data_IF_065139349996
#
_entry.id   IF_065139349996
#
_cell.length_a   1.000
_cell.length_b   1.000
_cell.length_c   1.000
_cell.angle_alpha   90.00
_cell.angle_beta   90.00
_cell.angle_gamma   90.00
#
_symmetry.space_group_name_H-M   'P 1'
#
loop_
_entity.id
_entity.type
_entity.pdbx_description
1 polymer ?
#
# COMPACT_ATOMS: atom_id res chain seq x y z
N UNK A 1 -31.12 66.05 26.18
CA UNK A 1 -31.86 65.40 24.86
C UNK A 1 -31.09 64.57 24.65
N UNK A 2 -31.48 63.22 25.02
CA UNK A 2 -32.56 62.57 23.90
C UNK A 2 -31.96 61.18 23.12
N UNK A 3 -31.92 59.72 23.88
CA UNK A 3 -32.46 59.00 22.79
C UNK A 3 -31.50 58.35 21.76
N UNK A 4 -31.07 57.24 21.66
CA UNK A 4 -30.34 56.33 20.45
C UNK A 4 -31.86 56.00 19.60
N UNK A 5 -32.01 54.82 19.03
CA UNK A 5 -30.77 53.93 17.79
C UNK A 5 -31.23 54.00 16.50
N UNK A 6 -29.88 53.74 15.70
CA UNK A 6 -30.13 52.54 15.03
C UNK A 6 -28.80 52.02 14.39
N UNK A 7 -27.97 50.83 14.75
CA UNK A 7 -27.73 49.62 13.44
C UNK A 7 -27.46 49.96 11.90
N UNK A 8 -26.61 49.29 11.67
CA UNK A 8 -25.96 48.03 11.50
C UNK A 8 -24.82 48.09 10.65
N UNK A 9 -23.93 47.40 10.59
CA UNK A 9 -22.59 46.73 10.26
C UNK A 9 -22.01 45.63 10.75
N UNK A 10 -21.82 44.34 10.24
CA UNK A 10 -20.84 43.50 10.90
C UNK A 10 -19.37 43.75 10.77
N UNK A 11 -18.20 42.94 11.44
CA UNK A 11 -16.91 42.76 11.22
C UNK A 11 -15.80 42.36 12.12
N UNK A 12 -15.85 41.00 12.82
CA UNK A 12 -14.92 40.28 13.08
C UNK A 12 -14.12 40.86 14.52
N UNK A 13 -14.02 39.73 14.96
CA UNK A 13 -12.89 39.62 15.54
C UNK A 13 -13.12 37.76 16.08
N UNK A 14 -11.55 37.09 16.35
CA UNK A 14 -10.99 35.83 16.39
C UNK A 14 -11.29 35.37 17.78
N UNK A 15 -11.85 34.24 18.16
CA UNK A 15 -11.97 33.40 19.16
C UNK A 15 -11.69 32.04 18.84
N UNK A 16 -10.94 30.70 19.05
CA UNK A 16 -11.21 28.96 18.50
C UNK A 16 -12.04 28.55 19.99
N UNK A 17 -12.85 28.19 19.76
CA UNK A 17 -13.62 27.39 20.34
C UNK A 17 -12.88 26.75 21.18
N UNK A 18 -12.86 26.73 22.64
CA UNK A 18 -11.98 25.67 23.85
C UNK A 18 -13.37 24.15 23.55
N UNK A 19 -12.68 22.79 23.97
CA UNK A 19 -13.17 21.69 23.71
C UNK A 19 -14.99 21.67 25.02
N UNK A 20 -14.93 22.07 25.62
CA UNK A 20 -16.41 22.34 26.31
C UNK A 20 -17.77 22.58 25.56
N UNK A 21 -17.76 23.83 24.48
CA UNK A 21 -18.63 24.30 24.27
C UNK A 21 -19.26 23.43 22.50
N UNK A 22 -18.75 22.03 22.81
CA UNK A 22 -19.17 20.85 21.73
C UNK A 22 -20.04 19.78 21.82
N UNK A 23 -19.78 19.85 23.49
CA UNK A 23 -20.63 18.66 24.14
C UNK A 23 -22.27 19.07 24.34
N UNK A 24 -22.37 20.03 23.78
CA UNK A 24 -24.29 20.30 24.07
C UNK A 24 -24.88 19.93 23.02
N UNK A 25 -24.60 19.83 22.10
CA UNK A 25 -24.90 19.27 20.74
C UNK A 25 -25.51 17.80 19.84
N UNK A 26 -24.86 16.98 20.70
CA UNK A 26 -25.02 15.21 20.36
C UNK A 26 -25.98 14.66 21.39
N UNK A 27 -27.47 15.03 20.98
CA UNK A 27 -28.55 13.98 21.46
C UNK A 27 -29.53 14.44 20.93
N UNK A 28 -29.61 13.35 19.70
CA UNK A 28 -30.73 13.36 18.98
C UNK A 28 -31.01 11.80 18.60
N UNK A 29 -31.81 11.17 18.74
CA UNK A 29 -32.52 9.87 18.85
C UNK A 29 -32.50 8.89 17.66
N UNK A 30 -31.97 7.69 18.04
CA UNK A 30 -32.10 6.94 16.76
C UNK A 30 -31.44 6.41 15.83
N UNK A 31 -30.27 5.82 15.47
CA UNK A 31 -30.41 4.38 14.71
C UNK A 31 -28.98 4.31 15.16
N UNK A 32 -29.47 2.83 15.13
CA UNK A 32 -27.80 2.04 14.95
C UNK A 32 -27.28 1.99 13.51
N UNK A 33 -25.86 2.39 13.64
CA UNK A 33 -25.10 2.44 12.34
C UNK A 33 -23.75 1.44 12.22
N UNK A 34 -23.85 0.22 11.79
CA UNK A 34 -23.05 -0.83 11.41
C UNK A 34 -21.55 0.15 10.67
N UNK A 35 -20.37 -0.93 11.41
CA UNK A 35 -19.32 -0.53 10.92
C UNK A 35 -18.81 -0.27 10.04
N UNK A 36 -18.62 1.41 9.67
CA UNK A 36 -18.64 1.82 8.01
C UNK A 36 -17.02 1.23 7.82
N UNK A 37 -16.66 0.60 7.01
CA UNK A 37 -15.72 0.22 6.44
C UNK A 37 -14.65 1.52 5.54
N UNK A 38 -13.58 1.75 5.75
CA UNK A 38 -12.75 2.46 5.22
C UNK A 38 -13.28 3.36 3.77
N UNK A 39 -13.25 4.19 3.67
CA UNK A 39 -13.38 4.77 2.09
C UNK A 39 -12.22 3.68 1.64
N UNK A 40 -12.28 2.53 0.04
CA UNK A 40 -11.83 2.76 -0.46
C UNK A 40 -11.89 3.56 -1.52
N UNK A 41 -10.65 4.36 -1.15
CA UNK A 41 -10.01 4.89 -2.40
C UNK A 41 -9.49 3.67 -3.30
N UNK A 42 -10.19 3.33 -4.44
CA UNK A 42 -10.17 2.50 -5.87
C UNK A 42 -9.07 3.39 -6.81
N UNK A 43 -7.85 3.33 -5.58
CA UNK A 43 -6.67 3.74 -6.41
C UNK A 43 -6.63 2.64 -7.65
N UNK A 44 -6.54 3.35 -8.89
CA UNK A 44 -6.63 2.65 -9.98
C UNK A 44 -5.43 1.08 -10.37
N UNK A 45 -4.87 0.97 -9.70
CA UNK A 45 -3.94 -0.42 -9.90
C UNK A 45 -4.42 -1.41 -10.46
N UNK A 46 -5.72 -1.46 -10.38
CA UNK A 46 -6.29 -2.67 -11.40
C UNK A 46 -6.06 -1.64 -13.39
N UNK A 47 -5.06 -2.35 -13.61
CA UNK A 47 -4.91 -2.02 -14.88
C UNK A 47 -6.25 -3.08 -15.76
N UNK A 48 -6.70 -2.11 -16.02
CA UNK A 48 -8.51 -2.35 -17.24
C UNK A 48 -8.17 -1.77 -17.97
N UNK A 49 -7.40 -1.21 -18.07
CA UNK A 49 -7.42 -0.62 -19.84
C UNK A 49 -6.42 -0.59 -20.47
N UNK A 50 -6.10 -2.46 -21.19
CA UNK A 50 -5.48 -2.25 -21.81
C UNK A 50 -5.20 -3.49 -22.46
N UNK A 51 -5.99 -4.50 -22.09
CA UNK A 51 -5.69 -6.21 -22.10
C UNK A 51 -7.48 -6.54 -22.89
N UNK A 52 -8.26 -6.08 -23.60
CA UNK A 52 -9.28 -6.46 -24.24
C UNK A 52 -8.70 -6.95 -25.51
N UNK A 53 -8.99 -8.32 -25.44
CA UNK A 53 -9.26 -9.10 -26.92
C UNK A 53 -7.84 -9.66 -27.84
N UNK A 54 -7.22 -10.68 -27.16
CA UNK A 54 -7.57 -11.89 -28.62
C UNK A 54 -7.75 -13.24 -27.98
N UNK A 55 -9.00 -12.72 -28.59
CA UNK A 55 -9.35 -14.54 -28.76
C UNK A 55 -9.84 -15.30 -28.23
N UNK A 56 -11.16 -16.05 -28.30
CA UNK A 56 -11.92 -16.80 -27.35
C UNK A 56 -10.99 -18.18 -28.31
N UNK A 57 -9.73 -18.57 -27.11
CA UNK A 57 -9.15 -20.00 -26.87
C UNK A 57 -7.94 -19.20 -26.39
N UNK A 58 -7.06 -18.65 -26.08
CA UNK A 58 -6.36 -18.60 -24.91
C UNK A 58 -6.25 -18.61 -23.18
N UNK A 59 -6.60 -19.79 -22.88
CA UNK A 59 -6.77 -19.57 -21.45
C UNK A 59 -5.17 -19.24 -20.98
N UNK A 60 -5.35 -18.08 -20.83
CA UNK A 60 -3.75 -17.32 -20.26
C UNK A 60 -4.27 -16.72 -18.65
N UNK A 61 -5.14 -17.54 -17.78
CA UNK A 61 -4.93 -16.65 -16.65
C UNK A 61 -3.45 -17.04 -15.89
N UNK A 62 -2.62 -16.77 -15.53
CA UNK A 62 -2.04 -17.19 -14.16
C UNK A 62 -2.16 -18.53 -13.83
N UNK A 63 -1.07 -19.93 -13.58
CA UNK A 63 -1.63 -20.99 -13.28
C UNK A 63 -2.14 -20.85 -11.94
N UNK A 64 -3.09 -21.55 -11.45
CA UNK A 64 -3.76 -21.35 -10.04
C UNK A 64 -3.17 -21.62 -9.03
N UNK A 65 -1.86 -22.28 -9.34
CA UNK A 65 -0.77 -22.60 -8.15
C UNK A 65 0.41 -21.48 -8.04
N UNK A 66 0.27 -19.99 -8.90
CA UNK A 66 1.18 -19.01 -8.43
C UNK A 66 -0.11 -17.97 -8.06
N UNK A 67 -1.62 -18.37 -8.43
CA UNK A 67 -2.64 -17.35 -7.69
C UNK A 67 -2.21 -17.78 -5.80
N UNK A 68 -2.16 -18.98 -5.55
CA UNK A 68 -1.89 -19.15 -3.99
C UNK A 68 -0.96 -18.72 -3.34
N UNK A 69 0.17 -17.65 -4.07
CA UNK A 69 0.94 -17.31 -2.69
C UNK A 69 0.23 -15.99 -2.31
N UNK A 70 0.36 -15.80 -0.80
CA UNK A 70 0.36 -14.81 0.12
C UNK A 70 0.79 -13.63 -0.14
N UNK A 71 -0.04 -12.37 0.06
CA UNK A 71 0.35 -11.23 -0.39
C UNK A 71 0.49 -10.80 1.33
N UNK A 72 1.72 -9.71 1.41
CA UNK A 72 2.56 -9.36 2.18
C UNK A 72 1.34 -8.64 3.26
N UNK A 73 0.23 -7.92 2.63
CA UNK A 73 -1.05 -7.63 3.44
C UNK A 73 -1.65 -8.82 3.97
N UNK A 74 -1.60 -9.88 3.53
CA UNK A 74 -2.49 -10.90 4.39
C UNK A 74 -1.24 -11.76 5.35
N UNK A 75 -0.31 -11.58 5.58
CA UNK A 75 0.47 -11.67 6.27
C UNK A 75 0.85 -10.88 7.66
N UNK A 76 0.37 -10.09 7.63
CA UNK A 76 1.26 -8.52 8.37
C UNK A 76 0.38 -8.00 9.12
N UNK A 77 -0.54 -7.96 10.18
CA UNK A 77 -1.09 -7.66 11.52
C UNK A 77 -1.18 -6.29 11.09
N UNK A 78 -2.51 -5.61 11.86
CA UNK A 78 -2.61 -4.22 11.51
C UNK A 78 -1.57 -3.47 12.39
N UNK A 79 -0.93 -3.78 13.87
CA UNK A 79 0.19 -3.14 14.56
C UNK A 79 1.36 -3.20 13.30
N UNK A 80 1.72 -4.53 12.99
CA UNK A 80 2.71 -4.64 12.59
C UNK A 80 3.11 -3.71 11.54
N UNK A 81 1.75 -3.47 10.41
CA UNK A 81 1.18 -2.30 9.23
C UNK A 81 1.82 -0.97 9.80
N UNK A 82 1.33 -0.76 11.11
CA UNK A 82 1.62 1.02 11.30
C UNK A 82 3.01 0.46 11.42
N UNK A 83 3.83 -0.55 12.46
CA UNK A 83 5.05 -0.21 12.89
C UNK A 83 6.13 -0.39 11.39
N UNK A 84 5.83 -1.21 10.52
CA UNK A 84 6.60 -0.65 9.34
C UNK A 84 6.10 0.64 8.65
N UNK A 85 5.02 1.16 8.71
CA UNK A 85 4.96 2.79 8.17
C UNK A 85 5.78 3.26 8.87
N UNK A 86 5.89 3.50 10.03
CA UNK A 86 7.27 4.28 10.84
C UNK A 86 8.08 3.99 10.56
N UNK A 87 8.73 2.69 10.62
CA UNK A 87 10.00 2.43 9.74
C UNK A 87 10.12 2.99 8.36
N UNK A 88 9.30 2.61 6.75
CA UNK A 88 9.18 2.98 6.28
C UNK A 88 9.33 4.81 5.73
N UNK A 89 9.05 5.56 6.50
CA UNK A 89 8.72 6.59 6.96
C UNK A 89 10.56 7.27 7.43
N UNK A 90 11.15 6.85 8.11
CA UNK A 90 12.42 7.49 9.43
C UNK A 90 13.64 6.33 8.27
N UNK A 91 13.15 5.36 8.29
CA UNK A 91 14.75 4.42 7.52
C UNK A 91 14.77 4.10 6.04
N UNK A 92 13.89 4.25 5.12
CA UNK A 92 14.25 4.29 3.86
C UNK A 92 14.28 5.08 2.75
N UNK A 93 15.27 5.49 1.93
CA UNK A 93 15.74 6.38 1.23
C UNK A 93 14.87 7.05 0.45
N UNK A 94 13.59 5.93 -0.05
CA UNK A 94 13.19 6.36 -1.25
C UNK A 94 13.45 5.86 -2.52
N UNK A 95 14.74 5.39 -2.18
CA UNK A 95 15.11 4.31 -3.37
C UNK A 95 14.61 3.92 -4.42
N UNK A 96 14.10 3.66 -5.45
CA UNK A 96 13.03 2.36 -5.93
C UNK A 96 13.52 0.88 -6.12
N UNK A 97 14.72 1.11 -5.96
CA UNK A 97 15.66 -0.22 -5.73
C UNK A 97 15.75 -1.08 -4.00
N UNK A 98 15.96 0.05 -3.17
CA UNK A 98 15.75 -0.29 -2.09
C UNK A 98 14.29 -0.71 -1.39
N UNK A 99 13.24 0.06 -2.26
CA UNK A 99 12.02 -0.52 -1.75
C UNK A 99 11.63 -1.78 -2.04
N UNK A 100 12.02 -2.14 -3.15
CA UNK A 100 11.82 -3.13 -3.91
C UNK A 100 12.67 -4.36 -2.72
N UNK A 101 14.07 -4.40 -2.46
CA UNK A 101 14.21 -5.25 -1.45
C UNK A 101 13.30 -5.08 -0.24
N UNK A 102 12.84 -3.93 0.64
CA UNK A 102 12.48 -3.79 1.73
C UNK A 102 10.87 -5.03 1.80
N UNK A 103 10.61 -4.67 0.60
CA UNK A 103 9.23 -5.36 0.34
C UNK A 103 9.52 -7.02 0.39
N UNK A 104 10.70 -7.58 -0.17
CA UNK A 104 10.41 -8.71 -0.53
C UNK A 104 11.43 -9.33 0.73
N UNK A 105 12.02 -8.55 1.43
CA UNK A 105 12.49 -9.05 2.70
C UNK A 105 11.74 -9.06 3.54
N UNK A 106 10.48 -7.91 3.72
CA UNK A 106 8.94 -8.23 4.93
C UNK A 106 8.50 -9.76 4.18
N UNK A 107 8.28 -9.25 3.35
CA UNK A 107 7.54 -10.50 2.48
C UNK A 107 7.62 -12.17 3.04
N UNK A 108 9.34 -12.31 2.58
CA UNK A 108 9.92 -13.33 2.84
C UNK A 108 10.03 -13.64 4.46
N UNK A 109 10.36 -12.71 5.70
CA UNK A 109 10.34 -12.85 6.92
C UNK A 109 9.20 -13.39 7.39
N UNK A 110 8.14 -12.65 7.26
CA UNK A 110 6.69 -13.44 7.54
C UNK A 110 5.96 -14.64 6.71
N UNK A 111 6.74 -15.17 5.74
CA UNK A 111 6.54 -16.46 4.92
C UNK A 111 6.61 -17.64 6.35
N UNK A 112 5.41 -18.42 6.70
CA UNK A 112 5.67 -19.20 7.59
C UNK A 112 5.85 -20.49 6.94
N UNK A 113 5.53 -20.57 5.47
CA UNK A 113 6.31 -22.01 4.66
C UNK A 113 7.55 -21.44 3.48
N UNK A 114 8.24 -22.20 3.51
CA UNK A 114 9.85 -22.12 3.09
C UNK A 114 9.41 -22.59 1.92
N UNK A 115 8.09 -23.51 1.35
CA UNK A 115 7.72 -23.84 -0.27
C UNK A 115 7.34 -22.26 -1.05
N UNK A 116 6.72 -21.52 -0.27
CA UNK A 116 6.04 -20.36 -1.08
C UNK A 116 7.51 -19.48 -1.71
N UNK A 117 8.28 -19.52 -0.88
CA UNK A 117 9.70 -18.84 -1.36
C UNK A 117 10.31 -19.57 -2.61
N UNK A 118 10.63 -20.82 -2.79
CA UNK A 118 10.95 -21.95 -3.65
C UNK A 118 9.94 -21.39 -4.76
N UNK A 119 8.64 -21.69 -4.94
CA UNK A 119 7.66 -21.46 -5.83
C UNK A 119 7.51 -20.51 -6.35
N UNK A 120 8.18 -19.21 -5.72
CA UNK A 120 8.76 -18.16 -6.29
C UNK A 120 9.63 -17.83 -6.90
N UNK A 121 10.36 -18.86 -6.47
CA UNK A 121 11.80 -18.46 -7.09
C UNK A 121 11.90 -18.81 -8.57
N UNK A 122 10.79 -19.47 -9.18
CA UNK A 122 10.58 -20.11 -10.20
C UNK A 122 9.84 -19.64 -11.39
N UNK A 123 9.32 -18.71 -10.79
CA UNK A 123 8.61 -17.54 -11.74
C UNK A 123 9.54 -16.54 -12.31
N UNK A 124 11.14 -16.79 -11.94
CA UNK A 124 11.95 -15.74 -12.38
C UNK A 124 12.15 -15.71 -13.87
N UNK A 125 12.35 -14.61 -14.77
CA UNK A 125 12.34 -12.92 -13.76
C UNK A 125 11.00 -12.19 -14.03
N UNK A 126 9.75 -12.92 -14.05
CA UNK A 126 8.31 -12.33 -14.35
C UNK A 126 8.53 -12.65 -12.32
N UNK A 127 7.42 -11.54 -11.93
CA UNK A 127 6.76 -11.54 -10.58
C UNK A 127 5.15 -11.46 -11.07
N UNK A 128 4.40 -12.88 -10.12
CA UNK A 128 3.41 -12.74 -10.37
C UNK A 128 2.69 -11.85 -10.07
N UNK A 129 1.24 -11.40 -10.86
CA UNK A 129 0.68 -10.04 -10.96
C UNK A 129 0.14 -9.65 -9.80
N UNK A 130 -0.25 -10.15 -9.01
CA UNK A 130 -1.05 -10.26 -7.48
C UNK A 130 0.10 -10.18 -6.67
N UNK A 131 1.58 -10.42 -6.75
CA UNK A 131 3.02 -10.16 -5.74
C UNK A 131 3.16 -8.46 -6.79
N UNK A 132 3.26 -8.40 -7.90
CA UNK A 132 3.68 -7.38 -8.57
C UNK A 132 2.79 -5.68 -7.91
N UNK A 133 1.77 -6.27 -8.45
CA UNK A 133 0.70 -5.16 -8.12
C UNK A 133 0.70 -4.57 -6.43
N UNK A 134 1.31 -5.49 -5.79
CA UNK A 134 1.27 -5.31 -4.26
C UNK A 134 2.51 -4.18 -4.06
N UNK A 135 3.57 -5.16 -4.58
CA UNK A 135 4.59 -4.35 -4.50
C UNK A 135 4.94 -2.49 -5.10
N UNK A 136 4.15 -2.87 -6.16
CA UNK A 136 3.81 -1.58 -6.56
C UNK A 136 3.11 -0.89 -6.06
N UNK A 137 1.76 -0.64 -5.28
CA UNK A 137 1.31 -0.62 -4.26
C UNK A 137 1.67 0.40 -3.16
N UNK A 138 2.88 -0.32 -2.76
CA UNK A 138 3.43 -0.46 -1.64
C UNK A 138 4.95 0.85 -1.98
N UNK A 139 5.31 0.92 -2.99
CA UNK A 139 6.37 1.38 -3.52
C UNK A 139 5.60 2.74 -4.12
N UNK A 140 4.46 2.92 -4.44
CA UNK A 140 3.48 4.29 -4.39
C UNK A 140 4.15 5.10 -2.75
N UNK A 141 3.83 4.38 -1.73
CA UNK A 141 3.77 5.24 -0.16
C UNK A 141 4.85 6.30 -0.43
N UNK A 142 5.73 6.09 -0.91
CA UNK A 142 7.65 6.59 -1.03
C UNK A 142 7.51 8.03 -1.95
N UNK A 143 6.41 7.98 -2.65
CA UNK A 143 6.38 9.17 -3.99
C UNK A 143 6.98 8.96 -5.02
N UNK A 144 7.04 7.89 -5.10
CA UNK A 144 7.64 7.49 -6.72
C UNK A 144 6.66 7.50 -7.64
N UNK A 145 5.87 8.13 -7.62
CA UNK A 145 4.79 8.92 -8.58
C UNK A 145 5.43 9.51 -9.39
N UNK A 146 5.05 9.44 -10.74
CA UNK A 146 5.46 10.66 -11.59
C UNK A 146 4.37 11.24 -11.57
N UNK A 147 4.48 12.81 -11.18
CA UNK A 147 3.77 13.93 -11.35
C UNK A 147 2.25 14.38 -11.96
N UNK A 148 2.19 13.51 -13.14
CA UNK A 148 1.32 14.06 -13.84
C UNK A 148 -0.07 12.35 -14.14
N UNK A 149 0.06 11.48 -13.33
CA UNK A 149 -1.04 10.14 -13.71
C UNK A 149 -1.06 9.14 -12.52
N UNK A 150 -0.62 9.35 -11.44
CA UNK A 150 -0.17 8.64 -10.14
C UNK A 150 0.62 7.62 -10.73
N UNK A 151 1.29 7.58 -11.52
CA UNK A 151 2.33 6.43 -12.46
C UNK A 151 3.53 6.60 -11.80
N UNK A 152 3.89 5.27 -11.63
CA UNK A 152 5.27 4.89 -10.89
C UNK A 152 6.16 4.84 -12.17
N UNK A 153 7.07 5.84 -12.93
CA UNK A 153 8.06 5.71 -14.02
C UNK A 153 8.49 4.71 -14.32
N UNK A 154 8.39 4.42 -15.59
CA UNK A 154 9.20 2.76 -16.21
C UNK A 154 10.27 2.61 -15.76
N UNK A 155 11.22 3.30 -15.28
CA UNK A 155 12.38 3.00 -14.65
C UNK A 155 12.63 2.71 -13.51
N UNK A 156 11.73 3.10 -12.60
CA UNK A 156 11.38 3.19 -11.24
C UNK A 156 10.81 1.85 -10.93
N UNK A 157 10.16 1.84 -11.85
CA UNK A 157 9.19 0.06 -12.06
C UNK A 157 10.62 -1.14 -12.41
N UNK A 158 11.22 -0.72 -13.36
CA UNK A 158 12.21 -2.30 -13.21
C UNK A 158 13.29 -1.85 -12.24
N UNK A 159 13.89 -0.67 -11.42
CA UNK A 159 14.53 -0.53 -10.42
C UNK A 159 13.64 -1.47 -9.29
N UNK A 160 12.71 -0.97 -8.94
CA UNK A 160 11.49 -2.01 -8.12
C UNK A 160 11.93 -3.59 -7.91
N UNK A 161 11.63 -4.03 -9.30
CA UNK A 161 11.82 -5.72 -9.60
C UNK A 161 12.94 -5.91 -9.64
N UNK A 162 14.03 -4.88 -9.80
CA UNK A 162 15.34 -5.92 -9.40
C UNK A 162 15.75 -5.79 -8.51
N UNK A 163 15.34 -4.62 -7.51
CA UNK A 163 15.61 -5.05 -5.89
C UNK A 163 15.10 -6.33 -5.00
N UNK A 164 13.83 -5.88 -5.79
CA UNK A 164 12.66 -7.33 -5.34
C UNK A 164 13.82 -8.59 -5.48
N UNK A 165 14.28 -8.61 -6.93
CA UNK A 165 14.79 -9.73 -7.40
C UNK A 165 16.08 -10.39 -6.52
N UNK A 166 16.55 -9.24 -6.65
CA UNK A 166 18.12 -9.03 -5.60
C UNK A 166 17.85 -10.18 -4.20
N UNK A 167 17.11 -9.59 -3.78
CA UNK A 167 16.41 -9.67 -2.01
C UNK A 167 16.24 -11.11 -2.07
N UNK A 168 15.64 -11.26 -3.26
CA UNK A 168 14.99 -13.03 -3.20
C UNK A 168 16.03 -14.02 -3.28
N UNK A 169 16.82 -13.31 -4.13
CA UNK A 169 17.89 -14.20 -4.53
C UNK A 169 19.00 -14.79 -3.66
N UNK A 170 19.28 -13.61 -2.78
CA UNK A 170 20.23 -13.17 -1.47
C UNK A 170 19.47 -13.81 -0.43
N UNK A 171 18.04 -14.14 -0.13
CA UNK A 171 17.32 -15.11 0.86
C UNK A 171 17.50 -16.14 -0.05
N UNK A 172 17.30 -17.23 -1.10
CA UNK A 172 17.24 -18.44 -1.73
C UNK A 172 18.81 -18.28 -1.61
N UNK A 173 19.68 -17.86 -1.80
CA UNK A 173 21.24 -18.37 -1.64
C UNK A 173 21.14 -18.67 -0.48
N UNK A 174 20.92 -18.08 0.61
CA UNK A 174 21.23 -18.34 2.35
C UNK A 174 20.75 -19.20 2.27
N UNK A 175 19.39 -19.93 2.57
CA UNK A 175 19.07 -20.83 2.56
C UNK A 175 19.08 -22.33 1.97
N UNK A 176 20.56 -22.38 0.48
CA UNK A 176 20.80 -22.96 -0.01
C UNK A 176 22.51 -23.51 0.68
N UNK A 177 22.95 -22.07 1.45
CA UNK A 177 23.97 -22.76 2.18
C UNK A 177 24.01 -23.96 3.48
N UNK A 178 24.64 -24.51 3.65
CA UNK A 178 24.14 -25.55 4.34
C UNK A 178 24.95 -25.18 5.68
N UNK A 179 24.26 -25.05 7.11
CA UNK A 179 24.55 -25.08 8.34
C UNK A 179 25.92 -26.08 8.37
N UNK A 180 27.02 -25.22 7.70
CA UNK A 180 28.66 -25.68 8.24
C UNK A 180 28.55 -26.07 9.44
N UNK A 181 28.97 -26.88 10.25
CA UNK A 181 29.71 -27.46 10.81
C UNK A 181 30.33 -26.76 12.14
#
# INVERSE_FOLDING_TARGET
PAAAPDATAAGGAKGVPTPKDLAGLGRGPGASAAPHPAPSATLRWSSDKGWVDRGPGSGVGEPPETANLPMLAQLTSAEQRWADREEDITAVSGDPFEVGQVFARRWTERLSDAGHLHQLSTEYPRIPHRIDGELLRYAARFGLLAHKDDQIDEHDRYAIRAGFWREIDVRTAAEHAPAGE
#
